data_IF_242636181190
#
_entry.id   IF_242636181190
#
_cell.length_a   1.000
_cell.length_b   1.000
_cell.length_c   1.000
_cell.angle_alpha   90.00
_cell.angle_beta   90.00
_cell.angle_gamma   90.00
#
_symmetry.space_group_name_H-M   'P 1'
#
loop_
_entity.id
_entity.type
_entity.pdbx_description
1 polymer ?
#
# COMPACT_ATOMS: atom_id res chain seq x y z
N UNK A 1 -46.01 -5.11 -27.59
CA UNK A 1 -45.06 -6.11 -27.30
C UNK A 1 -44.34 -5.78 -25.58
N UNK A 2 -44.79 -6.45 -24.74
CA UNK A 2 -44.60 -6.63 -23.32
C UNK A 2 -42.72 -6.80 -22.96
N UNK A 3 -42.81 -5.50 -21.80
CA UNK A 3 -40.88 -5.79 -21.84
C UNK A 3 -40.54 -7.45 -21.65
N UNK A 4 -41.26 -8.39 -20.92
CA UNK A 4 -41.07 -9.53 -21.13
C UNK A 4 -40.70 -10.31 -22.32
N UNK A 5 -41.00 -9.85 -23.37
CA UNK A 5 -41.03 -10.45 -24.93
C UNK A 5 -39.78 -9.80 -25.13
N UNK A 6 -39.91 -8.68 -25.23
CA UNK A 6 -38.54 -7.57 -25.95
C UNK A 6 -37.24 -8.68 -24.97
N UNK A 7 -37.41 -9.30 -23.50
CA UNK A 7 -36.09 -9.76 -22.66
C UNK A 7 -36.22 -11.01 -23.50
N UNK A 8 -36.99 -12.12 -23.50
CA UNK A 8 -37.06 -13.17 -24.25
C UNK A 8 -36.08 -13.27 -25.59
N UNK A 9 -36.49 -12.38 -26.23
CA UNK A 9 -36.08 -12.27 -27.58
C UNK A 9 -34.51 -11.54 -27.58
N UNK A 10 -34.55 -10.81 -27.02
CA UNK A 10 -33.31 -9.86 -26.48
C UNK A 10 -32.13 -11.51 -26.46
N UNK A 11 -32.48 -11.85 -25.25
CA UNK A 11 -32.00 -13.06 -24.59
C UNK A 11 -31.50 -14.46 -25.46
N UNK A 12 -32.62 -14.57 -26.13
CA UNK A 12 -32.80 -15.89 -27.49
C UNK A 12 -31.32 -14.99 -28.60
N UNK A 13 -31.60 -13.97 -28.81
CA UNK A 13 -30.70 -13.81 -29.61
C UNK A 13 -29.33 -13.58 -29.36
N UNK A 14 -29.11 -13.35 -28.53
CA UNK A 14 -27.83 -13.48 -27.25
C UNK A 14 -27.30 -15.16 -27.27
N UNK A 15 -28.40 -16.17 -27.10
CA UNK A 15 -27.58 -17.04 -27.18
C UNK A 15 -27.75 -18.01 -28.51
N UNK A 16 -28.34 -17.71 -30.02
CA UNK A 16 -27.67 -18.15 -30.84
C UNK A 16 -26.35 -17.78 -31.25
N UNK A 17 -26.07 -16.92 -30.65
CA UNK A 17 -24.52 -16.33 -31.34
C UNK A 17 -23.25 -16.38 -29.92
N UNK A 18 -23.80 -17.37 -29.15
CA UNK A 18 -22.61 -18.21 -27.81
C UNK A 18 -21.69 -17.36 -27.86
N UNK A 19 -20.20 -17.42 -29.05
CA UNK A 19 -19.34 -17.66 -29.30
C UNK A 19 -19.30 -15.80 -28.78
N UNK A 20 -19.88 -15.06 -30.07
CA UNK A 20 -19.69 -13.45 -30.11
C UNK A 20 -20.01 -12.87 -28.41
N UNK A 21 -20.91 -13.28 -28.24
CA UNK A 21 -21.76 -12.74 -26.76
C UNK A 21 -20.75 -13.01 -25.28
N UNK A 22 -20.30 -14.64 -25.64
CA UNK A 22 -19.43 -14.88 -24.46
C UNK A 22 -18.49 -13.93 -24.51
N UNK A 23 -17.55 -13.38 -25.22
CA UNK A 23 -16.48 -12.85 -25.96
C UNK A 23 -16.68 -11.44 -25.37
N UNK A 24 -17.66 -10.77 -25.83
CA UNK A 24 -18.32 -9.66 -25.68
C UNK A 24 -18.42 -9.33 -23.93
N UNK A 25 -19.04 -10.55 -23.24
CA UNK A 25 -19.42 -10.58 -21.88
C UNK A 25 -17.57 -10.70 -20.77
N UNK A 26 -16.61 -11.46 -21.72
CA UNK A 26 -15.37 -11.70 -21.00
C UNK A 26 -14.37 -9.94 -21.03
N UNK A 27 -15.08 -9.31 -22.39
CA UNK A 27 -14.46 -8.11 -22.03
C UNK A 27 -15.07 -7.29 -21.39
N UNK A 28 -16.17 -6.98 -20.85
CA UNK A 28 -16.33 -6.33 -20.05
C UNK A 28 -16.39 -6.83 -18.43
N UNK A 29 -16.16 -8.11 -18.04
CA UNK A 29 -15.80 -8.82 -17.11
C UNK A 29 -14.23 -8.05 -16.93
N UNK A 30 -13.43 -8.43 -17.90
CA UNK A 30 -12.02 -7.72 -17.68
C UNK A 30 -11.96 -6.83 -17.27
N UNK A 31 -12.90 -5.66 -17.67
CA UNK A 31 -12.32 -4.61 -17.46
C UNK A 31 -12.80 -3.96 -16.21
N UNK A 32 -14.28 -4.13 -15.60
CA UNK A 32 -15.10 -4.34 -14.26
C UNK A 32 -14.18 -5.00 -13.39
N UNK A 33 -13.32 -6.20 -13.31
CA UNK A 33 -12.56 -7.05 -12.46
C UNK A 33 -11.31 -6.34 -12.65
N UNK A 34 -10.48 -5.91 -13.34
CA UNK A 34 -9.82 -4.77 -12.98
C UNK A 34 -9.77 -4.41 -12.36
N UNK A 35 -10.98 -2.74 -12.69
CA UNK A 35 -10.93 -1.45 -11.42
C UNK A 35 -11.57 -2.18 -10.15
N UNK A 36 -12.11 -3.37 -10.11
CA UNK A 36 -12.10 -3.74 -8.33
C UNK A 36 -11.00 -4.57 -8.25
N UNK A 37 -10.09 -5.04 -8.46
CA UNK A 37 -9.26 -5.78 -7.64
C UNK A 37 -7.93 -4.55 -7.30
N UNK A 38 -8.01 -3.55 -8.56
CA UNK A 38 -7.29 -2.44 -7.74
C UNK A 38 -7.95 -1.74 -7.32
N UNK A 39 -8.36 -1.35 -6.53
CA UNK A 39 -9.55 -0.75 -5.85
C UNK A 39 -9.72 -1.52 -4.93
N UNK A 40 -9.56 -2.37 -4.76
CA UNK A 40 -9.26 -3.32 -2.96
C UNK A 40 -8.41 -3.25 -2.86
N UNK A 41 -7.35 -3.31 -3.47
CA UNK A 41 -5.83 -3.39 -3.26
C UNK A 41 -5.72 -2.01 -2.22
N UNK A 42 -5.63 -1.19 -3.49
CA UNK A 42 -5.56 0.27 -2.79
C UNK A 42 -6.24 0.68 -1.57
N UNK A 43 -7.50 0.64 -1.42
CA UNK A 43 -7.90 0.92 -0.50
C UNK A 43 -7.13 -0.24 0.43
N UNK A 44 -6.89 -1.24 1.07
CA UNK A 44 -5.82 -2.22 1.54
C UNK A 44 -4.55 -1.43 2.04
N UNK A 45 -4.25 -0.91 0.98
CA UNK A 45 -3.02 0.01 1.26
C UNK A 45 -2.88 1.10 2.37
N UNK A 46 -4.15 1.84 1.70
CA UNK A 46 -4.51 3.10 2.59
C UNK A 46 -4.84 2.57 4.17
N UNK A 47 -5.63 1.61 4.52
CA UNK A 47 -6.03 1.45 5.63
C UNK A 47 -4.80 0.57 5.83
N UNK A 48 -4.23 0.09 5.62
CA UNK A 48 -3.42 -0.64 6.47
C UNK A 48 -1.89 1.09 6.71
N UNK A 49 -1.32 1.62 5.42
CA UNK A 49 -0.95 3.06 5.86
C UNK A 49 -1.32 3.72 6.99
N UNK A 50 -2.77 4.04 7.53
CA UNK A 50 -3.58 4.74 8.29
C UNK A 50 -3.31 3.62 9.85
N UNK A 51 -3.21 2.37 9.90
CA UNK A 51 -3.22 1.78 11.11
C UNK A 51 -1.54 2.18 11.52
N UNK A 52 -0.88 1.98 10.47
CA UNK A 52 0.07 2.49 11.28
C UNK A 52 1.16 3.29 12.12
N UNK A 53 0.61 4.43 11.54
CA UNK A 53 0.27 5.91 11.76
C UNK A 53 -0.24 6.32 13.22
N UNK A 54 -1.27 5.46 13.40
CA UNK A 54 -2.35 5.60 14.29
C UNK A 54 -1.60 4.97 15.05
N UNK A 55 -0.67 4.23 15.27
CA UNK A 55 0.01 3.52 16.77
C UNK A 55 0.76 4.59 17.41
N UNK A 56 1.74 5.87 16.24
CA UNK A 56 2.98 6.79 17.10
C UNK A 56 1.64 7.71 18.06
N UNK A 57 2.54 8.02 18.65
CA UNK A 57 1.81 9.21 19.38
C UNK A 57 1.50 10.73 18.65
N UNK A 58 0.66 11.27 18.77
CA UNK A 58 0.49 12.39 17.78
C UNK A 58 0.88 13.79 18.04
N UNK A 59 1.36 13.36 19.16
CA UNK A 59 2.49 14.99 19.90
C UNK A 59 3.94 14.77 19.57
N UNK A 60 4.27 14.03 18.86
CA UNK A 60 6.15 13.73 18.52
C UNK A 60 6.34 14.45 17.33
N UNK A 61 7.39 15.31 17.60
CA UNK A 61 8.39 15.18 15.77
C UNK A 61 9.44 14.22 15.83
N UNK A 62 9.82 13.91 14.90
CA UNK A 62 11.14 13.06 14.38
C UNK A 62 12.25 14.25 13.79
N UNK A 63 13.58 14.62 14.50
CA UNK A 63 14.18 15.42 14.34
C UNK A 63 15.62 14.89 14.17
N UNK A 64 15.68 14.76 12.81
CA UNK A 64 17.10 14.45 12.22
C UNK A 64 18.36 15.43 11.67
N UNK A 65 19.38 14.98 11.49
CA UNK A 65 20.93 15.42 11.34
C UNK A 65 20.69 15.73 9.88
N UNK A 66 20.53 17.06 8.92
CA UNK A 66 20.40 17.08 8.04
C UNK A 66 19.01 16.66 7.14
N UNK A 67 18.74 17.69 6.22
CA UNK A 67 17.86 16.96 5.07
C UNK A 67 18.02 16.03 4.04
N UNK A 68 17.65 14.56 4.64
CA UNK A 68 17.25 13.53 4.45
C UNK A 68 15.76 13.94 3.54
N UNK A 69 16.06 14.50 2.91
CA UNK A 69 14.95 14.53 1.37
C UNK A 69 14.72 13.58 1.33
N UNK A 70 13.68 13.10 1.23
CA UNK A 70 12.92 12.30 -0.06
C UNK A 70 12.72 12.52 -1.35
N UNK A 71 13.69 13.44 -1.65
CA UNK A 71 14.05 14.13 -2.77
C UNK A 71 15.15 14.57 -3.39
N UNK A 72 15.99 13.45 -4.08
CA UNK A 72 16.99 13.19 -4.74
C UNK A 72 18.33 13.54 -3.96
N UNK A 73 19.68 13.19 -4.59
CA UNK A 73 20.70 13.36 -3.59
C UNK A 73 21.26 14.94 -4.12
N UNK A 74 20.69 15.99 -4.13
CA UNK A 74 21.18 17.43 -4.40
C UNK A 74 20.08 18.46 -3.25
N UNK A 75 20.52 17.95 -1.96
CA UNK A 75 21.29 19.24 -1.55
C UNK A 75 22.24 19.15 -0.38
N UNK A 76 23.44 20.18 -1.05
CA UNK A 76 24.56 20.19 0.20
C UNK A 76 24.21 21.36 1.30
N UNK A 77 23.20 21.43 1.84
CA UNK A 77 23.16 21.73 2.96
C UNK A 77 23.71 21.21 3.90
N UNK A 78 24.78 22.71 4.68
CA UNK A 78 25.56 22.04 5.99
C UNK A 78 24.43 21.23 6.73
N UNK A 79 24.81 19.81 6.94
CA UNK A 79 23.98 19.12 7.93
C UNK A 79 24.57 19.17 9.36
N UNK A 80 23.82 20.05 10.12
CA UNK A 80 23.69 20.22 11.10
C UNK A 80 24.08 18.93 12.47
N UNK A 81 25.26 18.90 13.45
CA UNK A 81 25.52 17.85 14.32
C UNK A 81 25.12 17.70 15.48
N UNK A 82 23.92 17.06 15.40
CA UNK A 82 23.01 17.15 16.92
C UNK A 82 24.26 16.29 17.52
N UNK A 83 24.24 17.14 19.09
CA UNK A 83 24.87 16.68 20.27
C UNK A 83 24.02 16.97 21.63
N UNK A 84 25.14 17.41 22.43
CA UNK A 84 23.94 17.07 23.82
C UNK A 84 24.01 18.73 23.57
N UNK A 85 24.48 19.88 22.99
CA UNK A 85 23.88 21.48 23.16
C UNK A 85 22.51 21.30 22.86
N UNK A 86 22.98 20.79 21.14
CA UNK A 86 21.72 21.15 20.23
C UNK A 86 20.33 20.09 21.22
N UNK A 87 20.69 19.01 22.15
CA UNK A 87 19.56 18.45 22.92
C UNK A 87 19.13 19.47 23.95
N UNK A 88 19.99 19.90 24.59
CA UNK A 88 19.37 20.96 26.09
C UNK A 88 19.03 22.34 25.21
N UNK A 89 19.09 22.45 24.25
CA UNK A 89 18.73 23.57 23.35
C UNK A 89 17.08 23.53 23.20
N UNK A 90 16.71 21.95 22.32
CA UNK A 90 15.57 22.02 22.38
C UNK A 90 14.96 21.99 23.29
N UNK A 91 15.37 20.98 24.20
CA UNK A 91 14.37 21.05 25.56
C UNK A 91 13.80 21.97 26.04
N UNK A 92 14.78 22.99 25.83
CA UNK A 92 14.10 24.20 26.31
C UNK A 92 13.25 25.18 26.02
N UNK A 93 12.64 24.74 24.49
CA UNK A 93 11.93 25.31 23.97
C UNK A 93 10.37 25.67 24.43
N UNK A 94 9.66 26.55 24.22
CA UNK A 94 8.24 26.20 24.78
C UNK A 94 7.57 25.23 24.68
N UNK A 95 6.74 24.82 25.15
CA UNK A 95 5.85 23.25 24.68
C UNK A 95 6.60 22.27 24.38
N UNK A 96 8.20 22.06 24.37
CA UNK A 96 8.69 20.85 24.45
C UNK A 96 8.13 19.66 26.05
N UNK A 97 7.82 19.17 25.91
CA UNK A 97 7.76 18.13 27.19
C UNK A 97 8.70 17.33 27.05
N UNK A 98 9.59 16.89 26.05
CA UNK A 98 10.55 15.62 26.53
C UNK A 98 11.54 15.76 25.10
N UNK A 99 12.72 15.52 25.19
CA UNK A 99 13.86 15.22 24.16
C UNK A 99 14.59 14.00 24.38
N UNK A 100 14.30 12.89 23.46
CA UNK A 100 14.90 11.82 23.42
C UNK A 100 15.82 11.56 22.54
N UNK A 101 17.34 11.49 22.77
CA UNK A 101 18.52 11.43 21.63
C UNK A 101 18.62 9.85 21.62
N UNK A 102 19.01 9.46 20.02
CA UNK A 102 18.64 8.00 19.29
C UNK A 102 20.06 7.85 18.45
N UNK A 103 20.84 7.36 18.63
CA UNK A 103 21.59 6.50 17.04
C UNK A 103 20.83 5.37 16.50
N UNK A 104 21.32 5.18 15.32
CA UNK A 104 21.08 4.23 14.45
C UNK A 104 21.71 3.77 13.52
N UNK A 105 22.03 2.32 13.68
CA UNK A 105 23.10 1.57 13.16
C UNK A 105 22.20 0.01 12.67
N UNK A 106 22.98 -0.38 11.82
CA UNK A 106 22.71 -1.86 11.33
C UNK A 106 23.80 -3.06 11.78
N UNK A 107 23.34 -4.21 12.39
CA UNK A 107 24.48 -4.86 13.29
C UNK A 107 24.23 -6.14 12.70
N UNK A 108 24.71 -7.20 12.78
CA UNK A 108 24.53 -8.83 12.77
C UNK A 108 24.00 -9.51 14.31
N UNK A 109 23.14 -9.97 14.29
CA UNK A 109 22.39 -10.55 15.75
C UNK A 109 23.17 -11.79 15.67
N UNK A 110 24.15 -12.28 15.98
CA UNK A 110 24.42 -14.18 16.36
C UNK A 110 23.77 -14.69 17.69
N UNK A 111 23.50 -15.84 17.16
CA UNK A 111 22.58 -16.61 18.50
C UNK A 111 22.60 -18.07 18.05
N UNK A 112 22.77 -18.62 18.66
CA UNK A 112 23.04 -20.36 18.44
C UNK A 112 23.59 -20.65 17.03
N UNK A 113 24.58 -19.46 16.60
CA UNK A 113 25.12 -20.32 15.49
C UNK A 113 24.28 -19.50 14.39
N UNK A 114 23.44 -19.34 14.39
CA UNK A 114 22.47 -18.50 13.23
C UNK A 114 22.78 -17.03 13.32
N UNK A 115 22.88 -15.96 11.78
CA UNK A 115 23.35 -14.69 12.11
C UNK A 115 21.57 -14.27 11.31
N UNK A 116 21.54 -13.18 12.48
CA UNK A 116 19.79 -12.12 11.72
C UNK A 116 20.30 -11.00 11.32
N UNK A 117 20.41 -10.07 10.31
CA UNK A 117 21.06 -8.48 10.01
C UNK A 117 19.46 -7.86 10.81
N UNK A 118 19.84 -7.05 11.78
CA UNK A 118 18.83 -5.72 12.26
C UNK A 118 18.99 -4.52 12.56
N UNK A 119 18.22 -3.76 12.18
CA UNK A 119 18.74 -2.13 12.70
C UNK A 119 18.42 -2.07 14.10
N UNK A 120 19.52 -1.46 14.30
CA UNK A 120 19.39 -1.17 16.43
C UNK A 120 18.91 0.18 16.39
N UNK A 121 18.26 0.67 17.42
CA UNK A 121 17.89 1.73 17.96
C UNK A 121 18.33 2.24 19.30
N UNK A 122 19.24 3.04 19.41
CA UNK A 122 19.89 3.09 21.19
C UNK A 122 18.98 4.38 21.11
N UNK A 123 18.65 4.34 22.52
CA UNK A 123 17.51 5.16 22.94
C UNK A 123 17.25 4.51 24.61
N UNK A 124 17.01 5.48 25.29
CA UNK A 124 16.30 5.65 26.78
C UNK A 124 15.03 4.49 26.92
N UNK A 125 15.48 3.04 26.68
CA UNK A 125 14.12 1.94 26.41
C UNK A 125 12.92 2.70 26.87
N UNK A 126 12.83 2.91 28.10
CA UNK A 126 11.81 3.45 29.19
C UNK A 126 10.87 5.05 28.15
N UNK A 127 11.62 5.34 27.20
CA UNK A 127 11.14 6.76 26.53
C UNK A 127 10.57 5.79 24.85
N UNK A 128 10.56 4.63 25.02
CA UNK A 128 10.09 4.02 23.68
C UNK A 128 8.14 4.40 23.64
N UNK A 129 7.87 4.33 24.82
CA UNK A 129 6.19 4.47 25.55
C UNK A 129 5.69 6.11 24.62
N UNK A 130 6.83 7.16 24.41
CA UNK A 130 7.01 8.24 23.82
C UNK A 130 6.23 8.55 22.41
N UNK A 131 6.98 7.24 21.76
CA UNK A 131 6.93 7.32 20.55
C UNK A 131 5.81 6.14 19.96
N UNK A 132 5.30 5.03 20.73
CA UNK A 132 4.34 4.30 20.42
C UNK A 132 3.52 3.98 21.76
N UNK A 133 2.83 4.94 22.27
CA UNK A 133 1.94 4.51 23.31
C UNK A 133 1.36 3.01 23.75
N UNK A 134 0.79 2.66 22.98
CA UNK A 134 0.08 1.33 22.46
C UNK A 134 0.90 0.28 22.51
N UNK A 135 2.52 0.42 22.36
CA UNK A 135 3.44 -1.08 22.45
C UNK A 135 3.51 -1.67 24.11
N UNK A 136 2.97 -3.26 23.21
CA UNK A 136 2.99 -4.09 24.68
C UNK A 136 4.06 -5.30 23.96
N UNK A 137 4.53 -5.72 25.09
CA UNK A 137 5.43 -6.87 25.03
C UNK A 137 4.57 -8.16 25.17
N UNK A 138 5.19 -8.98 24.02
CA UNK A 138 4.81 -10.18 24.48
C UNK A 138 5.69 -11.16 25.74
N UNK A 139 6.98 -10.83 26.44
CA UNK A 139 7.38 -11.22 26.98
C UNK A 139 8.62 -10.33 27.84
N UNK A 140 8.81 -10.48 29.01
CA UNK A 140 9.72 -9.72 29.95
C UNK A 140 9.26 -8.25 29.95
N UNK A 141 10.09 -7.51 29.96
CA UNK A 141 9.81 -6.25 30.46
C UNK A 141 10.76 -4.99 30.07
N UNK A 142 10.49 -3.28 29.92
CA UNK A 142 11.32 -2.87 29.32
C UNK A 142 12.31 -2.46 30.94
N UNK A 143 13.52 -2.54 30.67
CA UNK A 143 14.85 -2.50 31.42
C UNK A 143 14.45 -0.86 31.82
N UNK A 144 15.02 -0.85 33.45
CA UNK A 144 15.68 0.12 33.97
C UNK A 144 16.61 0.99 33.08
N UNK A 145 16.37 2.39 32.99
CA UNK A 145 16.87 3.58 31.80
C UNK A 145 18.73 3.10 32.59
N UNK A 146 19.56 3.03 31.42
CA UNK A 146 20.81 2.93 31.65
C UNK A 146 21.38 1.28 31.93
N UNK A 147 20.40 0.06 31.34
CA UNK A 147 21.20 -1.22 31.54
C UNK A 147 22.04 -1.28 30.53
N UNK A 148 23.15 -1.27 30.27
CA UNK A 148 24.27 -1.45 29.09
C UNK A 148 24.06 -2.50 28.73
N UNK A 149 23.51 -3.74 29.48
CA UNK A 149 23.48 -5.20 28.42
C UNK A 149 22.15 -5.54 28.17
N UNK A 150 20.99 -5.22 28.60
CA UNK A 150 19.68 -4.91 28.25
C UNK A 150 19.22 -4.93 26.68
N UNK A 151 18.60 -5.80 26.32
CA UNK A 151 17.97 -5.44 24.46
C UNK A 151 16.67 -5.88 24.75
N UNK A 152 15.87 -5.08 23.65
CA UNK A 152 14.60 -4.97 23.75
C UNK A 152 14.31 -5.52 21.78
N UNK A 153 13.51 -6.72 21.56
CA UNK A 153 13.76 -6.99 20.10
C UNK A 153 12.52 -7.00 19.78
N UNK A 154 11.89 -6.71 18.20
CA UNK A 154 11.05 -6.75 17.91
C UNK A 154 10.53 -8.47 17.59
N UNK A 155 9.18 -8.49 17.56
CA UNK A 155 8.54 -10.03 17.32
C UNK A 155 9.02 -10.43 16.22
N UNK A 156 9.32 -9.58 14.98
CA UNK A 156 9.95 -10.32 13.58
C UNK A 156 11.49 -10.84 13.72
N UNK A 157 12.38 -10.02 14.58
CA UNK A 157 13.72 -10.81 15.23
C UNK A 157 13.80 -12.15 15.79
N UNK A 158 12.68 -11.73 16.98
CA UNK A 158 12.82 -13.07 17.96
C UNK A 158 12.35 -13.93 17.24
N UNK A 159 11.09 -14.14 16.32
CA UNK A 159 10.72 -15.15 15.59
C UNK A 159 10.43 -14.98 14.20
N UNK A 160 11.86 -15.17 13.12
CA UNK A 160 11.86 -15.15 11.91
C UNK A 160 11.17 -15.94 11.12
N UNK A 161 10.15 -15.04 10.14
CA UNK A 161 9.47 -16.48 9.18
C UNK A 161 10.37 -16.79 8.48
N UNK A 162 9.91 -18.42 8.47
CA UNK A 162 10.76 -19.47 8.14
C UNK A 162 11.63 -20.26 9.22
N UNK A 163 11.83 -20.23 10.34
CA UNK A 163 12.30 -20.54 11.53
C UNK A 163 10.78 -21.10 12.00
N UNK A 164 11.40 -22.93 12.04
CA UNK A 164 10.17 -23.51 13.35
C UNK A 164 10.55 -23.04 14.44
N UNK A 165 11.18 -22.99 14.63
CA UNK A 165 11.93 -22.50 16.66
C UNK A 165 12.48 -20.79 16.31
N UNK A 166 11.97 -20.34 17.99
CA UNK A 166 12.37 -19.09 17.66
C UNK A 166 13.65 -19.02 17.90
N UNK A 167 14.40 -17.70 17.26
CA UNK A 167 15.12 -17.27 17.11
C UNK A 167 16.08 -16.28 18.11
N UNK A 168 14.81 -15.53 18.79
CA UNK A 168 15.64 -15.82 20.35
C UNK A 168 14.64 -15.51 21.12
N UNK A 169 14.82 -16.03 23.01
CA UNK A 169 14.28 -15.89 23.64
C UNK A 169 14.28 -15.20 24.64
N UNK A 170 13.59 -14.87 25.83
CA UNK A 170 13.66 -13.93 27.23
C UNK A 170 14.97 -14.38 27.60
N UNK A 171 15.79 -13.74 28.24
CA UNK A 171 16.73 -14.09 28.97
C UNK A 171 18.12 -14.28 28.15
N UNK A 172 17.91 -14.89 26.97
CA UNK A 172 19.02 -15.65 26.47
C UNK A 172 20.38 -14.30 25.97
N UNK A 173 21.71 -14.63 25.94
CA UNK A 173 22.48 -14.10 25.77
C UNK A 173 22.76 -13.71 24.04
N UNK A 174 22.86 -12.67 23.14
CA UNK A 174 23.27 -12.32 21.89
C UNK A 174 23.79 -11.63 21.63
N UNK A 175 25.31 -11.69 20.75
CA UNK A 175 25.95 -11.03 20.06
C UNK A 175 26.10 -9.61 19.15
N UNK A 176 25.97 -8.57 19.24
CA UNK A 176 25.34 -7.90 18.31
C UNK A 176 26.98 -6.93 17.46
N UNK A 177 27.28 -7.12 16.39
CA UNK A 177 28.54 -6.99 15.85
C UNK A 177 28.20 -5.95 14.59
N UNK A 178 28.52 -4.89 15.12
CA UNK A 178 28.55 -3.69 14.14
C UNK A 178 29.68 -3.30 13.15
N UNK A 179 30.01 -3.08 12.26
CA UNK A 179 30.51 -2.64 11.15
C UNK A 179 30.79 -0.95 11.08
N UNK A 180 32.11 -0.27 11.53
CA UNK A 180 32.56 1.38 11.15
C UNK A 180 33.78 1.40 10.60
N UNK A 181 33.82 2.38 9.80
CA UNK A 181 34.67 3.13 8.71
C UNK A 181 35.98 4.05 9.91
N UNK A 182 37.21 3.17 10.35
CA UNK A 182 37.77 4.28 11.14
C UNK A 182 38.06 5.79 10.21
N UNK A 183 38.09 6.72 10.91
CA UNK A 183 37.78 8.07 9.80
C UNK A 183 39.33 8.38 9.42
N UNK A 184 40.40 8.12 10.47
CA UNK A 184 41.61 8.39 10.60
C UNK A 184 42.18 7.32 9.50
N UNK A 185 42.23 5.82 9.76
CA UNK A 185 42.99 4.59 8.42
C UNK A 185 41.75 4.26 7.26
N UNK A 186 40.48 4.89 7.42
CA UNK A 186 39.76 4.46 6.51
C UNK A 186 39.49 2.75 6.31
N UNK A 187 39.56 2.41 7.14
CA UNK A 187 39.76 0.76 7.63
C UNK A 187 38.30 0.18 8.07
N UNK A 188 37.64 -0.70 7.39
CA UNK A 188 36.61 -0.97 7.99
C UNK A 188 36.92 -2.03 9.08
N UNK A 189 36.32 -1.81 10.32
CA UNK A 189 36.54 -2.13 11.69
C UNK A 189 34.97 -3.03 12.49
N UNK A 190 35.09 -4.03 12.94
CA UNK A 190 34.12 -4.41 13.97
C UNK A 190 34.15 -4.22 15.22
N UNK A 191 33.17 -4.00 15.98
CA UNK A 191 32.76 -3.70 17.10
C UNK A 191 31.73 -4.81 17.42
N UNK A 192 31.83 -5.70 18.37
CA UNK A 192 31.02 -6.79 18.89
C UNK A 192 30.93 -6.47 20.61
N UNK A 193 29.61 -6.28 21.07
CA UNK A 193 28.78 -6.49 22.39
C UNK A 193 27.66 -7.54 22.57
N UNK A 194 28.08 -8.13 23.71
CA UNK A 194 26.81 -9.22 24.37
C UNK A 194 25.46 -8.68 24.86
N UNK A 195 24.27 -8.82 24.59
CA UNK A 195 23.48 -8.16 25.15
C UNK A 195 22.25 -9.36 25.43
N UNK A 196 21.42 -8.92 26.57
CA UNK A 196 20.51 -9.89 27.48
C UNK A 196 19.39 -9.62 26.95
N UNK A 197 18.46 -10.13 26.15
CA UNK A 197 17.20 -10.16 25.65
C UNK A 197 16.22 -9.75 27.05
N UNK A 198 15.57 -8.48 27.15
CA UNK A 198 15.28 -8.52 27.87
C UNK A 198 13.64 -8.70 28.54
N UNK A 199 12.73 -8.33 26.65
CA UNK A 199 11.95 -8.00 26.66
C UNK A 199 11.62 -7.77 25.04
N UNK A 200 10.57 -9.22 24.73
CA UNK A 200 10.03 -9.13 23.09
C UNK A 200 8.67 -8.66 22.83
N UNK A 201 8.99 -7.41 22.00
CA UNK A 201 7.92 -6.58 21.42
C UNK A 201 6.64 -7.33 20.93
N UNK A 202 5.41 -7.13 21.23
CA UNK A 202 4.12 -7.64 20.32
C UNK A 202 4.48 -7.00 18.76
N UNK A 203 4.13 -7.89 17.73
CA UNK A 203 3.71 -7.63 17.24
C UNK A 203 2.81 -6.78 16.53
N UNK A 204 3.15 -5.53 15.98
CA UNK A 204 2.89 -4.42 15.93
C UNK A 204 2.22 -4.04 14.07
N UNK A 205 2.28 -4.56 13.38
CA UNK A 205 2.17 -4.18 12.11
C UNK A 205 3.17 -3.61 11.49
N UNK A 206 4.04 -2.29 12.21
CA UNK A 206 5.13 -1.67 11.86
C UNK A 206 6.13 -2.26 11.55
N UNK A 207 6.34 -2.11 10.57
CA UNK A 207 7.73 -3.43 9.94
C UNK A 207 9.07 -2.74 10.49
N UNK A 208 9.13 -1.48 10.78
CA UNK A 208 10.37 -0.44 11.39
C UNK A 208 10.55 -0.95 12.79
N UNK A 209 9.18 -0.74 13.75
CA UNK A 209 9.32 -1.42 15.57
C UNK A 209 9.39 -2.68 15.25
N UNK A 210 8.64 -3.84 14.23
CA UNK A 210 8.50 -5.13 14.33
C UNK A 210 10.24 -6.11 14.27
N UNK A 211 10.79 -4.77 13.18
CA UNK A 211 12.13 -5.68 12.88
C UNK A 211 13.28 -4.92 13.57
N UNK A 212 13.03 -3.75 14.13
CA UNK A 212 14.02 -3.15 14.97
C UNK A 212 14.36 -4.07 16.67
N UNK A 213 15.54 -3.68 16.82
CA UNK A 213 16.04 -4.03 17.93
C UNK A 213 16.57 -2.61 19.13
N UNK A 214 16.37 -2.30 20.28
CA UNK A 214 16.17 -1.41 21.20
C UNK A 214 17.72 -1.54 22.17
N UNK A 215 18.22 -0.76 22.43
CA UNK A 215 19.80 -0.94 23.15
C UNK A 215 19.77 0.49 24.25
N UNK A 216 20.67 0.39 24.88
CA UNK A 216 20.63 1.67 25.60
C UNK A 216 21.67 2.75 24.94
N UNK A 217 21.53 4.11 25.02
CA UNK A 217 22.13 5.20 24.49
C UNK A 217 23.56 5.24 24.35
N UNK A 218 23.99 4.94 25.49
CA UNK A 218 25.61 5.09 25.75
C UNK A 218 25.96 3.62 25.20
N UNK A 219 25.42 2.69 25.39
CA UNK A 219 25.85 1.62 24.70
C UNK A 219 25.79 1.49 22.93
N UNK A 220 24.90 2.33 22.56
CA UNK A 220 24.89 2.32 21.19
C UNK A 220 26.22 3.58 20.80
N UNK A 221 26.14 4.35 21.10
CA UNK A 221 27.19 5.52 21.12
C UNK A 221 28.67 5.02 20.64
N UNK A 222 29.13 3.39 21.72
CA UNK A 222 30.42 2.74 21.33
C UNK A 222 30.26 1.95 20.74
N UNK A 223 28.90 0.94 20.24
CA UNK A 223 28.97 0.01 19.79
C UNK A 223 29.01 0.57 17.96
N UNK A 224 28.54 1.78 17.69
CA UNK A 224 28.30 2.66 16.32
C UNK A 224 29.65 3.73 16.17
N UNK A 225 30.52 3.71 17.53
CA UNK A 225 31.59 4.75 17.42
C UNK A 225 31.15 6.01 17.21
N UNK A 226 29.57 6.35 17.50
CA UNK A 226 29.35 7.79 16.99
C UNK A 226 29.74 9.39 18.16
N UNK A 227 30.69 9.01 18.84
CA UNK A 227 31.29 10.00 19.42
C UNK A 227 30.02 10.98 20.17
N UNK A 228 29.21 10.87 20.44
CA UNK A 228 28.44 11.76 21.23
C UNK A 228 27.79 12.96 19.71
N UNK A 229 27.61 11.86 19.11
CA UNK A 229 26.98 12.77 17.56
C UNK A 229 25.83 11.80 17.33
N UNK A 230 24.64 12.72 17.87
CA UNK A 230 23.12 11.65 17.91
C UNK A 230 22.41 11.63 16.24
N UNK A 231 22.14 10.38 15.83
CA UNK A 231 21.71 10.60 14.42
C UNK A 231 20.30 11.14 14.11
N UNK A 232 19.36 10.91 15.37
CA UNK A 232 17.95 11.46 15.76
C UNK A 232 17.89 11.73 17.30
N UNK A 233 16.70 13.06 16.92
CA UNK A 233 15.56 13.12 17.94
C UNK A 233 14.24 12.47 18.08
N UNK A 234 13.92 12.20 19.10
CA UNK A 234 12.29 12.44 19.11
C UNK A 234 11.98 13.36 19.77
N UNK A 235 10.72 14.36 19.60
CA UNK A 235 10.78 15.26 20.24
C UNK A 235 9.11 15.45 20.96
N UNK A 236 9.09 15.42 22.35
CA UNK A 236 7.37 15.27 22.42
C UNK A 236 6.85 16.50 23.04
N UNK A 237 5.85 16.79 22.27
CA UNK A 237 5.35 18.50 22.72
C UNK A 237 4.47 17.94 23.53
N UNK A 238 4.09 19.08 24.38
CA UNK A 238 2.90 18.99 25.59
C UNK A 238 1.53 18.37 25.08
N UNK A 239 1.08 18.74 24.00
CA UNK A 239 -0.13 18.29 23.03
C UNK A 239 0.21 18.28 21.75
N UNK A 240 -0.91 17.67 20.72
CA UNK A 240 -0.94 18.00 19.33
C UNK A 240 -0.95 18.71 18.71
N UNK A 241 -1.34 20.21 19.58
CA UNK A 241 -1.83 21.62 19.24
C UNK A 241 -0.24 21.75 19.03
N UNK A 242 0.66 21.80 19.89
CA UNK A 242 2.07 22.35 19.60
C UNK A 242 2.64 22.06 19.01
N UNK A 243 2.13 20.41 18.57
CA UNK A 243 3.37 20.04 17.45
C UNK A 243 4.00 21.16 16.44
N UNK A 244 2.83 22.02 15.82
CA UNK A 244 3.40 22.63 14.87
C UNK A 244 3.95 24.03 14.95
N UNK A 245 4.05 24.44 16.06
CA UNK A 245 4.50 26.06 16.98
C UNK A 245 5.99 24.72 17.68
N UNK A 246 6.58 23.92 17.94
CA UNK A 246 7.31 23.02 18.45
C UNK A 246 8.61 22.90 16.81
N UNK A 247 7.93 22.74 16.04
CA UNK A 247 8.20 22.43 14.42
C UNK A 247 8.51 23.82 14.43
N UNK A 248 8.10 24.95 14.05
CA UNK A 248 8.39 26.25 13.37
C UNK A 248 9.53 27.09 14.62
N UNK A 249 10.03 26.79 15.88
CA UNK A 249 10.73 27.05 16.84
C UNK A 249 12.00 26.69 16.21
N UNK A 250 12.01 25.25 16.26
CA UNK A 250 13.08 24.20 16.05
C UNK A 250 13.36 24.68 14.61
N UNK A 251 12.67 24.99 13.52
CA UNK A 251 13.25 25.24 12.33
C UNK A 251 13.79 27.03 12.47
N UNK A 252 13.58 27.75 13.15
CA UNK A 252 13.81 29.20 13.34
C UNK A 252 15.14 29.15 13.63
N UNK A 253 15.55 27.82 14.72
CA UNK A 253 16.83 28.11 15.38
C UNK A 253 17.87 27.68 14.24
N UNK A 254 17.52 26.25 13.52
CA UNK A 254 18.25 25.70 12.81
C UNK A 254 18.53 25.89 10.91
N UNK A 255 17.04 26.36 10.80
CA UNK A 255 16.86 26.79 9.11
C UNK A 255 16.35 25.48 8.51
N UNK A 256 16.90 25.25 7.44
CA UNK A 256 16.59 23.69 6.42
C UNK A 256 17.78 22.88 6.94
N UNK A 257 18.84 23.01 8.11
CA UNK A 257 20.11 22.38 8.50
C UNK A 257 19.46 21.17 8.67
N UNK A 258 18.25 21.09 9.68
CA UNK A 258 17.79 20.19 10.02
C UNK A 258 16.20 19.42 9.87
N UNK A 259 16.56 18.13 9.75
CA UNK A 259 14.91 17.47 8.99
C UNK A 259 14.21 17.40 10.14
N UNK A 260 12.86 17.66 9.83
CA UNK A 260 11.90 17.76 10.75
C UNK A 260 10.84 16.86 10.38
N UNK A 261 10.07 15.63 10.99
CA UNK A 261 8.99 15.07 9.99
C UNK A 261 7.96 14.79 11.47
N UNK A 262 7.37 14.71 11.10
CA UNK A 262 5.84 14.68 11.90
C UNK A 262 5.17 13.46 11.68
N UNK A 263 4.19 12.70 12.52
CA UNK A 263 3.62 11.72 12.01
C UNK A 263 2.08 12.24 11.37
N UNK A 264 1.95 13.40 11.40
CA UNK A 264 0.69 13.90 10.16
C UNK A 264 1.59 14.47 9.19
N UNK A 265 2.76 14.68 8.98
CA UNK A 265 3.53 14.84 7.48
C UNK A 265 3.78 13.24 7.11
N UNK A 266 4.33 12.57 7.75
CA UNK A 266 4.49 11.14 6.78
C UNK A 266 2.82 10.64 6.47
N UNK A 267 2.10 11.02 7.22
CA UNK A 267 0.44 10.48 6.75
C UNK A 267 0.06 11.22 5.37
N UNK A 268 0.20 12.42 5.48
CA UNK A 268 0.30 13.56 4.31
C UNK A 268 0.54 12.87 2.93
N UNK A 269 1.83 12.76 2.88
CA UNK A 269 2.88 12.16 2.11
C UNK A 269 2.30 11.13 1.41
N UNK A 270 2.35 9.67 2.15
CA UNK A 270 1.87 9.06 2.23
C UNK A 270 0.30 8.52 1.44
N UNK A 271 -0.31 9.56 1.50
CA UNK A 271 -2.20 9.71 1.08
C UNK A 271 -1.76 10.36 -0.52
N UNK A 272 -0.98 11.57 -0.16
CA UNK A 272 -0.62 11.78 -2.06
C UNK A 272 0.17 10.66 -2.81
N UNK A 273 0.69 10.42 -2.13
CA UNK A 273 1.79 9.12 -3.08
C UNK A 273 0.55 8.23 -3.75
N UNK A 274 -0.55 7.68 -2.58
CA UNK A 274 -1.74 6.59 -2.78
C UNK A 274 -2.57 6.88 -3.63
N UNK A 275 -2.97 8.50 -3.37
CA UNK A 275 -3.89 9.10 -4.48
C UNK A 275 -3.40 9.50 -5.88
N UNK A 276 -2.49 9.69 -5.65
CA UNK A 276 -1.58 9.72 -7.58
C UNK A 276 -1.66 8.62 -7.75
N UNK A 277 -0.82 7.07 -7.16
CA UNK A 277 -0.65 5.69 -7.58
C UNK A 277 -2.68 5.58 -8.19
N UNK A 278 -3.16 5.36 -6.88
CA UNK A 278 -4.75 5.50 -7.04
C UNK A 278 -5.05 5.74 -8.36
N UNK A 279 -5.25 7.15 -9.01
CA UNK A 279 -5.69 8.04 -9.73
C UNK A 279 -4.74 7.53 -11.29
N UNK A 280 -3.74 6.87 -11.34
CA UNK A 280 -3.36 6.13 -11.88
C UNK A 280 -3.63 5.10 -12.32
N UNK A 281 -4.14 3.93 -11.42
CA UNK A 281 -4.80 3.27 -11.53
C UNK A 281 -5.92 3.01 -12.47
N UNK A 282 -7.20 3.66 -11.74
CA UNK A 282 -8.26 4.13 -11.95
C UNK A 282 -7.84 4.67 -13.76
N UNK A 283 -7.44 5.21 -14.01
CA UNK A 283 -7.17 5.96 -15.31
C UNK A 283 -6.65 4.14 -16.46
N UNK A 284 -6.00 3.39 -16.42
CA UNK A 284 -6.04 1.95 -16.72
C UNK A 284 -6.85 1.39 -16.78
N UNK A 285 -7.69 1.52 -15.72
CA UNK A 285 -8.88 0.62 -15.63
C UNK A 285 -10.55 0.94 -16.20
N UNK A 286 -9.90 2.73 -16.88
CA UNK A 286 -11.23 2.78 -17.25
C UNK A 286 -11.22 3.16 -18.35
N UNK A 287 -9.23 3.25 -19.24
CA UNK A 287 -9.35 2.46 -20.72
C UNK A 287 -9.29 0.95 -20.80
N UNK A 288 -9.45 -0.14 -19.70
CA UNK A 288 -10.02 -1.04 -20.24
C UNK A 288 -11.48 -1.22 -20.45
N UNK A 289 -11.73 -0.80 -19.65
CA UNK A 289 -13.81 -0.33 -19.60
C UNK A 289 -14.31 0.37 -21.09
N UNK A 290 -13.25 1.07 -21.61
CA UNK A 290 -13.04 1.31 -22.68
C UNK A 290 -13.07 0.57 -23.89
N UNK A 291 -12.54 -0.19 -23.48
CA UNK A 291 -12.13 -1.36 -25.17
C UNK A 291 -13.09 -2.04 -24.96
N UNK A 292 -13.62 -2.47 -23.53
CA UNK A 292 -14.57 -3.26 -23.45
C UNK A 292 -16.07 -2.71 -24.23
N UNK A 293 -16.47 -1.15 -24.20
CA UNK A 293 -17.02 -0.56 -24.66
C UNK A 293 -17.16 -0.59 -26.64
N UNK A 294 -15.93 -0.11 -26.65
CA UNK A 294 -15.53 -0.49 -28.49
C UNK A 294 -15.86 -1.89 -28.58
N UNK A 295 -15.32 -3.11 -28.10
CA UNK A 295 -15.89 -4.49 -28.17
C UNK A 295 -17.39 -4.46 -27.99
N UNK A 296 -18.72 -3.93 -27.35
CA UNK A 296 -19.86 -3.83 -27.76
C UNK A 296 -20.49 -3.29 -28.78
N UNK A 297 -19.92 -2.38 -28.95
CA UNK A 297 -20.25 -1.82 -30.03
C UNK A 297 -19.88 -2.60 -31.70
N UNK A 298 -18.53 -3.42 -31.76
CA UNK A 298 -18.16 -3.76 -32.98
C UNK A 298 -19.34 -4.56 -33.12
N UNK A 299 -19.52 -5.60 -31.87
CA UNK A 299 -20.39 -6.77 -32.05
C UNK A 299 -21.83 -6.23 -32.21
N UNK A 300 -22.27 -5.59 -31.26
CA UNK A 300 -24.20 -5.35 -31.89
C UNK A 300 -23.81 -5.07 -33.14
N UNK A 301 -22.89 -3.69 -33.40
CA UNK A 301 -22.77 -3.75 -34.98
C UNK A 301 -23.08 -4.76 -36.09
N UNK A 302 -21.84 -6.01 -35.62
CA UNK A 302 -21.77 -6.83 -36.82
C UNK A 302 -23.30 -7.84 -36.31
N UNK A 303 -23.93 -7.83 -35.64
CA UNK A 303 -24.87 -8.53 -35.45
C UNK A 303 -26.26 -7.79 -36.05
N UNK A 304 -26.31 -6.87 -36.01
CA UNK A 304 -27.10 -5.63 -36.59
C UNK A 304 -27.13 -5.92 -38.32
N UNK A 305 -26.09 -5.84 -39.21
CA UNK A 305 -25.82 -6.40 -39.95
C UNK A 305 -26.03 -7.72 -40.48
N UNK A 306 -25.92 -9.15 -39.27
CA UNK A 306 -26.18 -10.12 -40.35
C UNK A 306 -27.65 -10.46 -39.57
N UNK A 307 -28.37 -9.21 -39.27
CA UNK A 307 -29.62 -9.43 -38.68
C UNK A 307 -30.91 -8.29 -39.86
N UNK A 308 -29.92 -8.09 -41.04
CA UNK A 308 -30.75 -6.77 -41.40
C UNK A 308 -32.22 -7.47 -42.51
N UNK A 309 -32.20 -8.49 -42.98
CA UNK A 309 -33.42 -8.73 -43.28
C UNK A 309 -34.23 -9.22 -42.57
N UNK A 310 -33.98 -9.67 -41.14
CA UNK A 310 -34.97 -10.14 -39.99
C UNK A 310 -35.68 -8.57 -39.38
N UNK A 311 -34.75 -7.44 -39.50
CA UNK A 311 -35.47 -6.63 -39.21
C UNK A 311 -36.24 -5.50 -40.12
N UNK A 312 -35.85 -5.60 -41.25
CA UNK A 312 -36.42 -5.50 -42.75
C UNK A 312 -38.22 -5.92 -42.99
N UNK A 313 -38.49 -7.44 -42.25
CA UNK A 313 -39.52 -8.43 -42.46
C UNK A 313 -40.15 -7.82 -41.27
N UNK A 314 -39.60 -7.37 -40.17
CA UNK A 314 -40.37 -7.15 -38.74
C UNK A 314 -40.87 -5.25 -38.88
N UNK A 315 -40.04 -4.70 -39.75
CA UNK A 315 -40.65 -3.52 -40.15
C UNK A 315 -41.71 -3.21 -41.00
N UNK A 316 -41.68 -4.12 -41.99
CA UNK A 316 -42.47 -4.67 -43.17
C UNK A 316 -43.88 -5.03 -42.34
N UNK A 317 -43.63 -5.96 -41.44
CA UNK A 317 -45.09 -6.59 -41.00
C UNK A 317 -45.34 -5.03 -40.19
N UNK A 318 -44.88 -3.84 -39.74
CA UNK A 318 -45.23 -2.63 -38.71
C UNK A 318 -44.74 -2.51 -37.43
N UNK A 319 -43.45 -3.35 -37.06
CA UNK A 319 -42.99 -2.73 -36.10
C UNK A 319 -42.51 -1.65 -36.10
N UNK A 320 -42.14 -0.91 -35.00
CA UNK A 320 -42.05 0.99 -34.84
C UNK A 320 -40.44 0.64 -34.53
N UNK A 321 -39.94 1.94 -34.69
CA UNK A 321 -38.22 2.32 -35.00
C UNK A 321 -38.16 1.88 -33.18
N UNK A 322 -38.92 2.38 -32.22
CA UNK A 322 -38.84 2.15 -30.79
C UNK A 322 -38.91 0.88 -30.42
N UNK A 323 -39.40 -0.45 -31.02
CA UNK A 323 -39.26 -1.60 -30.92
C UNK A 323 -38.28 -2.34 -30.99
N UNK A 324 -37.31 -1.78 -31.67
CA UNK A 324 -35.94 -1.90 -32.90
C UNK A 324 -35.15 -1.77 -31.76
N UNK A 325 -35.55 -0.41 -31.74
CA UNK A 325 -34.48 0.08 -30.57
C UNK A 325 -34.06 -0.70 -29.32
N UNK A 326 -35.74 -0.40 -28.78
CA UNK A 326 -35.40 -1.23 -27.63
C UNK A 326 -34.53 -3.02 -27.65
N UNK A 327 -35.09 -3.30 -28.18
CA UNK A 327 -34.89 -4.72 -28.88
C UNK A 327 -33.18 -5.01 -28.38
N UNK A 328 -32.18 -3.95 -29.64
CA UNK A 328 -31.03 -4.26 -29.58
C UNK A 328 -30.38 -3.51 -28.09
N UNK A 329 -31.29 -2.08 -27.54
CA UNK A 329 -30.50 -1.70 -26.24
C UNK A 329 -30.99 -2.73 -25.29
N UNK A 330 -31.82 -3.56 -25.07
CA UNK A 330 -31.82 -4.66 -24.12
C UNK A 330 -30.91 -6.16 -24.32
N UNK A 331 -30.06 -6.12 -25.72
CA UNK A 331 -28.60 -7.04 -25.87
C UNK A 331 -27.82 -6.31 -24.95
N UNK A 332 -27.29 -5.06 -25.13
CA UNK A 332 -26.53 -4.65 -24.18
C UNK A 332 -26.80 -4.17 -22.93
N UNK A 333 -28.06 -4.02 -22.44
CA UNK A 333 -28.08 -4.12 -20.95
C UNK A 333 -28.04 -5.23 -20.47
N UNK A 334 -28.68 -6.14 -21.52
CA UNK A 334 -28.15 -8.11 -20.56
C UNK A 334 -26.79 -7.85 -20.60
N UNK A 335 -25.95 -7.85 -21.31
CA UNK A 335 -24.69 -7.80 -21.52
C UNK A 335 -23.67 -6.61 -20.43
N UNK A 336 -24.60 -5.56 -20.36
CA UNK A 336 -23.80 -4.81 -19.32
C UNK A 336 -23.90 -5.67 -17.56
N UNK A 337 -25.33 -5.91 -17.67
CA UNK A 337 -25.90 -6.79 -16.01
C UNK A 337 -24.62 -7.75 -16.10
N UNK A 338 -24.39 -8.45 -16.86
CA UNK A 338 -23.79 -10.35 -16.44
C UNK A 338 -22.92 -9.77 -16.58
N UNK A 339 -22.00 -8.75 -17.43
CA UNK A 339 -20.35 -8.41 -17.51
C UNK A 339 -20.31 -7.78 -16.26
N UNK A 340 -20.82 -6.59 -15.64
CA UNK A 340 -20.70 -6.12 -14.73
C UNK A 340 -20.70 -6.73 -13.10
N UNK A 341 -21.97 -7.86 -13.09
CA UNK A 341 -22.09 -8.53 -11.72
C UNK A 341 -20.98 -9.39 -11.56
N UNK A 342 -20.49 -10.88 -12.91
CA UNK A 342 -19.23 -11.49 -13.08
C UNK A 342 -18.42 -10.56 -13.32
N UNK A 343 -17.90 -9.49 -12.85
CA UNK A 343 -16.44 -8.66 -13.05
C UNK A 343 -16.04 -8.47 -11.96
N UNK A 344 -17.31 -7.87 -11.33
CA UNK A 344 -17.06 -7.55 -9.54
C UNK A 344 -16.81 -9.08 -8.73
N UNK A 345 -17.76 -10.17 -8.83
CA UNK A 345 -17.14 -11.38 -8.61
C UNK A 345 -15.93 -12.00 -8.57
N UNK A 346 -15.19 -11.63 -9.96
CA UNK A 346 -14.23 -12.23 -10.68
C UNK A 346 -12.95 -11.14 -10.18
N UNK A 347 -13.20 -10.06 -10.00
CA UNK A 347 -12.44 -8.52 -9.10
C UNK A 347 -12.08 -8.99 -7.81
N UNK A 348 -13.24 -9.42 -7.33
CA UNK A 348 -12.12 -9.52 -5.95
C UNK A 348 -12.21 -10.81 -5.67
N UNK A 349 -12.37 -12.23 -6.33
CA UNK A 349 -11.24 -12.89 -6.36
C UNK A 349 -10.12 -12.81 -6.61
N UNK A 350 -9.96 -11.83 -7.94
CA UNK A 350 -8.20 -11.83 -8.67
C UNK A 350 -7.84 -10.86 -7.70
N UNK A 351 -8.22 -9.70 -6.61
CA UNK A 351 -7.23 -9.12 -5.64
C UNK A 351 -6.89 -10.21 -4.71
N UNK A 352 -7.88 -11.01 -3.83
CA UNK A 352 -7.15 -12.42 -3.21
C UNK A 352 -6.04 -12.98 -3.93
N UNK A 353 -6.42 -13.47 -5.22
CA UNK A 353 -4.89 -14.38 -5.59
C UNK A 353 -3.91 -12.94 -6.15
N UNK A 354 -3.94 -11.86 -6.26
CA UNK A 354 -3.13 -11.26 -6.49
C UNK A 354 -2.06 -10.91 -5.22
N UNK A 355 -2.68 -10.62 -4.01
CA UNK A 355 -2.24 -10.68 -3.24
C UNK A 355 -1.59 -11.89 -1.98
N UNK A 356 -1.91 -13.15 -3.22
CA UNK A 356 -1.32 -14.31 -2.18
C UNK A 356 -0.05 -14.25 -3.31
N UNK A 357 0.15 -14.08 -4.89
CA UNK A 357 1.19 -14.19 -5.58
C UNK A 357 2.38 -13.04 -4.96
N UNK A 358 1.81 -11.65 -4.56
CA UNK A 358 2.73 -11.22 -4.34
C UNK A 358 3.48 -11.32 -2.72
N UNK A 359 3.08 -12.62 -1.76
CA UNK A 359 3.60 -13.60 -0.74
C UNK A 359 4.79 -14.49 -1.31
N UNK A 360 4.83 -14.39 -2.64
CA UNK A 360 6.03 -15.36 -3.13
C UNK A 360 7.29 -14.74 -4.09
N UNK A 361 6.78 -13.80 -4.69
CA UNK A 361 7.67 -12.84 -5.85
C UNK A 361 7.33 -11.45 -5.29
N UNK A 362 8.57 -10.89 -4.68
CA UNK A 362 9.00 -9.54 -4.04
C UNK A 362 9.34 -9.33 -5.55
N UNK A 363 10.19 -8.02 -6.12
CA UNK A 363 10.26 -7.81 -6.92
C UNK A 363 12.15 -8.01 -6.74
N UNK A 364 12.19 -8.99 -6.35
CA UNK A 364 14.13 -9.53 -5.89
C UNK A 364 13.82 -11.42 -5.98
N UNK A 365 13.09 -11.91 -6.32
CA UNK A 365 12.51 -13.37 -6.30
C UNK A 365 13.20 -13.90 -7.86
N UNK A 366 14.10 -13.28 -8.37
CA UNK A 366 14.63 -14.27 -9.55
C UNK A 366 15.86 -15.08 -8.55
N UNK A 367 15.93 -16.50 -9.06
CA UNK A 367 17.04 -17.13 -8.74
C UNK A 367 18.73 -17.07 -8.12
N UNK A 368 18.31 -16.02 -6.95
CA UNK A 368 19.66 -16.17 -6.38
C UNK A 368 20.20 -17.29 -5.76
N UNK A 369 21.88 -17.79 -5.80
CA UNK A 369 21.84 -18.70 -5.22
C UNK A 369 21.73 -19.17 -4.24
N UNK A 370 21.92 -20.88 -3.64
CA UNK A 370 21.32 -21.04 -2.09
C UNK A 370 22.28 -20.29 -1.05
N UNK A 371 21.85 -19.88 -0.53
CA UNK A 371 22.95 -19.01 0.53
C UNK A 371 22.65 -17.28 0.76
N UNK A 372 22.21 -17.06 -0.22
CA UNK A 372 21.76 -15.22 -0.40
C UNK A 372 20.24 -14.93 0.59
N UNK A 373 20.59 -14.17 1.61
CA UNK A 373 19.53 -13.53 2.21
C UNK A 373 17.89 -13.73 1.74
N UNK A 374 17.18 -13.98 2.41
CA UNK A 374 15.72 -14.06 2.73
C UNK A 374 15.54 -12.95 3.06
N UNK A 375 14.48 -11.85 1.76
CA UNK A 375 13.93 -11.21 1.42
C UNK A 375 13.01 -11.29 2.38
N UNK A 376 13.10 -9.81 3.35
CA UNK A 376 12.01 -9.61 4.39
C UNK A 376 10.67 -10.05 4.00
N UNK A 377 10.00 -10.37 4.95
CA UNK A 377 8.44 -10.77 4.40
C UNK A 377 7.54 -10.00 4.10
N UNK A 378 6.89 -9.28 3.18
CA UNK A 378 6.34 -8.34 3.00
C UNK A 378 4.79 -7.91 3.80
N UNK A 379 4.86 -7.05 4.00
CA UNK A 379 3.47 -6.97 5.22
C UNK A 379 1.99 -7.51 4.31
N UNK A 380 1.24 -7.95 4.86
CA UNK A 380 0.12 -8.59 4.21
C UNK A 380 -0.68 -7.68 4.20
N UNK A 381 -0.49 -7.10 2.90
CA UNK A 381 -1.98 -6.04 2.53
C UNK A 381 -3.07 -6.89 1.96
N UNK A 382 -3.72 -7.24 2.60
CA UNK A 382 -5.51 -7.99 2.90
C UNK A 382 -6.03 -6.34 1.95
N UNK A 383 -7.00 -6.98 0.38
CA UNK A 383 -7.63 -6.52 -0.12
C UNK A 383 -8.72 -5.82 0.69
N UNK A 384 -9.15 -4.58 0.57
CA UNK A 384 -10.29 -3.60 1.65
C UNK A 384 -11.75 -3.57 0.51
N UNK A 385 -12.25 -4.06 0.63
CA UNK A 385 -13.89 -3.63 -0.65
C UNK A 385 -14.76 -3.24 0.57
N UNK A 386 -15.16 -1.67 0.06
CA UNK A 386 -16.41 -1.31 0.72
C UNK A 386 -17.24 -1.31 -0.78
N UNK A 387 -18.86 -1.28 0.28
CA UNK A 387 -20.04 -2.05 -0.86
C UNK A 387 -20.12 -0.64 -1.78
N UNK A 388 -19.88 0.43 -1.62
CA UNK A 388 -20.12 2.27 -2.31
C UNK A 388 -18.68 1.71 -3.28
N UNK A 389 -17.82 1.63 -3.33
CA UNK A 389 -16.94 1.25 -4.14
C UNK A 389 -17.39 0.18 -5.28
N UNK A 390 -17.39 -0.97 -4.59
CA UNK A 390 -18.29 -2.25 -5.09
C UNK A 390 -19.28 -1.73 -6.47
N UNK A 391 -20.05 -1.07 -5.40
CA UNK A 391 -21.63 -0.24 -6.46
C UNK A 391 -21.29 0.66 -7.54
N UNK A 392 -20.06 1.66 -7.08
CA UNK A 392 -19.72 2.45 -8.11
C UNK A 392 -19.11 1.68 -9.63
N UNK A 393 -18.07 0.77 -9.08
CA UNK A 393 -17.71 0.01 -10.72
C UNK A 393 -18.75 -0.54 -11.16
N UNK A 394 -19.64 -1.11 -10.33
CA UNK A 394 -20.99 -2.20 -11.39
C UNK A 394 -21.52 -1.09 -12.09
N UNK A 395 -22.19 -0.14 -11.34
CA UNK A 395 -22.89 1.29 -12.45
C UNK A 395 -22.36 1.67 -13.27
N UNK A 396 -21.09 2.06 -12.79
CA UNK A 396 -20.14 2.72 -14.00
C UNK A 396 -19.91 1.41 -15.19
N UNK A 397 -19.56 0.78 -14.85
CA UNK A 397 -19.68 -0.89 -16.28
C UNK A 397 -20.84 -0.83 -16.71
N UNK A 398 -21.90 -0.99 -15.88
CA UNK A 398 -23.39 -1.38 -16.54
C UNK A 398 -23.48 0.01 -17.74
N UNK A 399 -23.31 1.26 -17.13
CA UNK A 399 -23.55 2.96 -17.42
C UNK A 399 -22.89 2.80 -18.90
N UNK A 400 -21.71 2.29 -19.32
CA UNK A 400 -20.69 2.13 -20.62
C UNK A 400 -21.26 1.27 -20.74
N UNK A 401 -21.60 -0.45 -20.95
CA UNK A 401 -22.49 -1.04 -21.44
C UNK A 401 -23.15 -0.53 -22.06
N UNK A 402 -24.73 -0.10 -21.69
CA UNK A 402 -25.44 0.50 -22.23
C UNK A 402 -25.17 1.75 -23.08
N UNK A 403 -24.50 2.57 -22.71
CA UNK A 403 -23.90 3.50 -23.91
C UNK A 403 -23.56 3.44 -25.00
N UNK A 404 -22.76 2.46 -25.00
CA UNK A 404 -22.12 1.42 -25.57
C UNK A 404 -23.08 0.80 -26.64
N UNK A 405 -23.81 0.44 -26.37
CA UNK A 405 -25.21 -0.49 -27.15
C UNK A 405 -26.11 0.53 -28.25
N UNK A 406 -26.03 1.52 -27.64
CA UNK A 406 -26.86 2.60 -27.90
C UNK A 406 -27.16 3.09 -29.52
N UNK A 407 -25.63 3.60 -29.51
CA UNK A 407 -25.26 4.07 -31.17
C UNK A 407 -25.70 2.38 -32.42
N UNK A 408 -25.11 1.18 -32.39
CA UNK A 408 -26.01 0.38 -32.77
C UNK A 408 -27.40 0.38 -32.86
N UNK A 409 -27.95 0.49 -31.47
CA UNK A 409 -29.16 -0.18 -31.80
C UNK A 409 -29.83 1.31 -32.74
N UNK A 410 -29.40 2.44 -32.14
CA UNK A 410 -30.12 3.75 -33.11
C UNK A 410 -29.90 3.31 -34.43
N UNK A 411 -28.98 3.17 -35.08
CA UNK A 411 -28.46 2.62 -36.20
C UNK A 411 -29.24 1.58 -36.92
N UNK A 412 -29.85 0.44 -36.25
CA UNK A 412 -30.70 -0.59 -36.30
C UNK A 412 -32.22 0.35 -36.70
N UNK A 413 -32.60 0.98 -35.66
CA UNK A 413 -33.65 1.54 -35.51
C UNK A 413 -33.77 2.18 -37.01
N UNK A 414 -33.04 2.45 -38.18
CA UNK A 414 -33.37 3.71 -38.97
C UNK A 414 -33.58 2.94 -40.35
N UNK A 415 -33.29 1.42 -40.06
CA UNK A 415 -33.09 0.99 -41.43
C UNK A 415 -34.10 1.18 -41.75
N UNK A 416 -34.29 0.89 -43.47
CA UNK A 416 -35.73 0.82 -44.41
C UNK A 416 -35.69 -0.05 -44.89
N UNK A 417 -37.22 -0.40 -44.64
CA UNK A 417 -37.50 -2.18 -44.99
C UNK A 417 -36.86 -2.50 -46.54
N UNK A 418 -37.16 -1.43 -47.12
CA UNK A 418 -37.03 -1.60 -48.68
C UNK A 418 -35.35 -1.89 -48.91
N UNK A 419 -34.29 -0.90 -48.50
CA UNK A 419 -33.12 -1.53 -48.14
C UNK A 419 -32.41 -2.87 -47.79
N UNK A 420 -33.52 -3.06 -46.83
CA UNK A 420 -33.17 -4.73 -45.81
C UNK A 420 -33.79 -5.91 -46.33
N UNK A 421 -34.50 -5.40 -47.45
CA UNK A 421 -35.29 -6.79 -48.37
C UNK A 421 -34.65 -6.78 -49.94
N UNK A 422 -33.49 -5.53 -49.77
CA UNK A 422 -33.26 -5.64 -51.59
C UNK A 422 -31.91 -6.41 -51.44
N UNK A 423 -31.22 -6.66 -50.63
CA UNK A 423 -30.10 -7.39 -50.08
C UNK A 423 -30.19 -8.95 -49.77
#
# INVERSE_FOLDING_TARGET
MNFKEIFYLSFGALWDRKARSALTIVMVIVGSALMVALNGISAGQSEFVNKQINQLAPNILFVSSGQRSFRGPESSAASIIINSAVVSRIASLPYVQEVVPSYQGQASLESQGNFVNSQIIAMDQQKIYLINPNLQLTQGSTVKSNDPSAMLVGDSIANPPGMTTPFLSLGQVVKATSSFVDPITGKSNTETKSFVISGIMQPSGNNQIDRAVIIDVNTGNTLFHRSGKYDNLVVSAQSPAYVNTVQKEIQSLYGSNIGIITPKAILQTRQQFLSGNSSFIQSVAFIALLVGAVGIITTLYTSVNERIFEIGTLKAIGASKSLILSLFLMEAVIIGITGSTLGVTTGIGGAYAMSSFTRGVGPGGGGGPPGGSSSPPQPHISPVFRTADLLSVWRLSFIISAVAGLYPAWKASRLSPISALKR
#
